data_IF_807141633549
#
_entry.id   IF_807141633549
#
_cell.length_a   1.000
_cell.length_b   1.000
_cell.length_c   1.000
_cell.angle_alpha   90.00
_cell.angle_beta   90.00
_cell.angle_gamma   90.00
#
_symmetry.space_group_name_H-M   'P 1'
#
loop_
_entity.id
_entity.type
_entity.pdbx_description
1 polymer ?
#
# COMPACT_ATOMS: atom_id res chain seq x y z
N UNK A 1 1.80 5.01 1.68
CA UNK A 1 3.52 4.67 2.39
C UNK A 1 3.66 3.53 3.02
N UNK A 2 5.21 3.38 2.51
CA UNK A 2 5.94 2.58 2.90
C UNK A 2 6.43 2.15 3.73
N UNK A 3 5.73 0.51 4.68
CA UNK A 3 6.06 0.17 5.73
C UNK A 3 6.96 -0.94 6.14
N UNK A 4 8.13 -0.89 6.87
CA UNK A 4 8.91 -2.15 7.32
C UNK A 4 8.03 -3.29 7.19
N UNK A 5 7.12 -3.37 8.78
CA UNK A 5 6.30 -4.24 8.88
C UNK A 5 5.32 -3.96 9.54
N UNK A 6 3.70 -4.89 9.67
CA UNK A 6 2.42 -4.32 10.63
C UNK A 6 2.69 -3.51 11.67
N UNK A 7 3.61 -4.04 12.50
CA UNK A 7 3.64 -3.39 13.96
C UNK A 7 4.38 -1.77 13.46
N UNK A 8 4.28 -1.16 12.66
CA UNK A 8 4.61 -0.11 12.04
C UNK A 8 3.96 1.49 12.13
N UNK A 9 2.58 0.11 12.04
CA UNK A 9 1.07 0.87 11.83
C UNK A 9 0.42 1.53 13.35
N UNK A 10 1.01 0.61 13.98
CA UNK A 10 0.33 0.72 15.32
C UNK A 10 1.10 2.43 15.84
N UNK A 11 2.51 2.26 15.80
CA UNK A 11 3.45 3.73 16.02
C UNK A 11 2.87 4.93 15.21
N UNK A 12 2.27 4.68 14.30
CA UNK A 12 1.83 6.12 13.36
C UNK A 12 0.18 6.15 13.54
N UNK A 13 -0.26 5.37 14.47
CA UNK A 13 -1.57 5.86 14.86
C UNK A 13 -2.57 5.11 13.49
N UNK A 14 -2.12 4.31 13.04
CA UNK A 14 -3.41 3.47 12.07
C UNK A 14 -3.88 2.42 12.33
N UNK A 15 -5.11 2.30 11.87
CA UNK A 15 -5.54 0.84 12.14
C UNK A 15 -5.94 0.58 10.80
N UNK A 16 -6.31 -0.88 10.68
CA UNK A 16 -7.03 -2.07 9.52
C UNK A 16 -8.57 -1.85 9.74
N UNK A 17 -9.09 -1.29 9.08
CA UNK A 17 -10.48 -1.96 9.04
C UNK A 17 -10.93 -3.38 8.71
N UNK A 18 -11.32 -4.19 9.29
CA UNK A 18 -12.39 -5.44 8.85
C UNK A 18 -12.89 -5.16 7.85
N UNK A 19 -12.76 -6.05 6.84
CA UNK A 19 -12.15 -6.53 6.61
C UNK A 19 -10.54 -7.05 5.67
N UNK A 20 -10.04 -5.76 5.94
CA UNK A 20 -8.58 -5.23 5.13
C UNK A 20 -7.57 -5.70 6.21
N UNK A 21 -8.03 -6.32 7.22
CA UNK A 21 -6.63 -6.38 8.79
C UNK A 21 -6.24 -8.05 8.00
N UNK A 22 -7.52 -8.97 7.38
CA UNK A 22 -7.63 -10.20 6.96
C UNK A 22 -6.89 -10.33 6.23
N UNK A 23 -6.64 -9.36 4.98
CA UNK A 23 -6.44 -9.51 3.82
C UNK A 23 -4.89 -9.32 3.44
N UNK A 24 -4.39 -7.90 4.77
CA UNK A 24 -2.96 -7.95 4.90
C UNK A 24 -2.30 -8.83 5.58
N UNK A 25 -2.87 -9.71 6.18
CA UNK A 25 -2.27 -10.64 6.77
C UNK A 25 -1.91 -11.84 5.67
N UNK A 26 -2.68 -11.81 4.52
CA UNK A 26 -2.49 -12.86 3.19
C UNK A 26 -1.82 -12.02 2.48
N UNK A 27 -2.01 -11.21 1.95
CA UNK A 27 -0.99 -10.67 1.10
C UNK A 27 -0.22 -9.60 1.09
N UNK A 28 0.43 -9.29 2.36
CA UNK A 28 1.82 -8.50 2.68
C UNK A 28 2.75 -9.59 3.67
N UNK A 29 3.89 -9.45 3.18
CA UNK A 29 4.61 -8.00 2.45
C UNK A 29 4.01 -8.75 0.88
N UNK A 30 4.11 -7.88 -0.10
CA UNK A 30 3.86 -7.77 -1.25
C UNK A 30 2.78 -6.12 -2.65
N UNK A 31 2.15 -6.95 -3.53
CA UNK A 31 1.70 -5.79 -3.70
C UNK A 31 0.26 -5.43 -3.59
N UNK A 32 -0.01 -5.59 -2.65
CA UNK A 32 -1.23 -5.07 -1.16
C UNK A 32 -1.22 -3.64 -1.04
N UNK A 33 -2.25 -2.93 -1.50
CA UNK A 33 -1.91 -1.32 -0.52
C UNK A 33 -3.66 -1.08 0.20
N UNK A 34 -3.56 -1.77 1.29
CA UNK A 34 -5.06 -1.48 2.04
C UNK A 34 -4.61 -0.09 2.42
N UNK A 35 -6.31 0.84 2.24
CA UNK A 35 -6.20 2.06 3.59
C UNK A 35 -6.46 1.82 4.73
N UNK A 36 -5.73 2.61 5.04
CA UNK A 36 -5.86 1.95 6.52
C UNK A 36 -6.64 3.40 7.42
N UNK A 37 -7.36 3.42 8.45
CA UNK A 37 -7.27 4.47 9.06
C UNK A 37 -6.97 4.85 9.95
N UNK A 38 -6.95 6.99 10.17
CA UNK A 38 -6.40 7.36 10.98
C UNK A 38 -6.75 7.16 12.52
N UNK A 39 -5.91 7.32 13.16
CA UNK A 39 -6.80 7.76 14.99
C UNK A 39 -6.81 8.94 15.13
N UNK A 40 -7.12 9.84 16.16
CA UNK A 40 -7.54 11.00 16.28
C UNK A 40 -5.97 11.89 16.39
N UNK A 41 -5.31 11.15 16.56
CA UNK A 41 -3.90 11.57 17.25
C UNK A 41 -2.65 11.23 15.89
N UNK A 42 -3.03 10.82 15.06
CA UNK A 42 -2.24 10.63 14.29
C UNK A 42 -1.42 12.00 13.66
N UNK A 43 -0.11 11.90 13.22
CA UNK A 43 0.05 13.15 13.16
C UNK A 43 0.87 13.68 11.61
N UNK A 44 0.24 11.98 11.08
CA UNK A 44 0.80 11.70 9.25
C UNK A 44 0.71 13.63 8.65
N UNK A 45 1.57 14.25 7.67
CA UNK A 45 1.18 15.04 6.74
C UNK A 45 0.26 14.07 5.06
N UNK A 46 0.47 13.08 5.07
CA UNK A 46 0.32 12.65 3.89
C UNK A 46 -1.48 12.00 4.24
N UNK A 47 -2.13 12.25 5.03
CA UNK A 47 -3.37 11.80 5.45
C UNK A 47 -4.33 12.21 4.57
N UNK A 48 -5.46 11.64 3.88
CA UNK A 48 -6.44 12.23 2.86
C UNK A 48 -7.69 11.82 4.07
N UNK A 49 -8.66 12.63 3.55
CA UNK A 49 -10.11 12.10 4.48
C UNK A 49 -10.74 11.16 3.23
N UNK A 50 -11.31 10.48 3.66
CA UNK A 50 -12.62 9.29 2.53
C UNK A 50 -14.14 10.30 2.52
N UNK A 51 -14.16 10.13 1.19
CA UNK A 51 -15.06 11.54 0.94
C UNK A 51 -16.67 10.52 1.08
N UNK A 52 -16.87 9.28 1.95
CA UNK A 52 -17.85 8.29 2.06
C UNK A 52 -18.15 8.60 3.49
N UNK A 53 -17.04 8.23 4.29
CA UNK A 53 -16.91 8.29 5.78
C UNK A 53 -16.71 9.48 6.71
N UNK A 54 -16.16 10.36 5.86
CA UNK A 54 -15.29 11.43 6.44
C UNK A 54 -13.47 11.13 7.03
N UNK A 55 -13.39 9.98 7.26
CA UNK A 55 -12.49 9.17 7.90
C UNK A 55 -11.31 9.88 7.68
N UNK A 56 -10.39 10.56 8.38
CA UNK A 56 -8.65 10.52 7.69
C UNK A 56 -8.21 8.99 7.56
N UNK A 57 -7.55 8.96 6.46
CA UNK A 57 -7.24 7.83 5.31
C UNK A 57 -5.36 8.13 5.21
N UNK A 58 -5.04 6.44 5.18
CA UNK A 58 -3.42 6.40 4.81
C UNK A 58 -3.14 4.93 3.89
N UNK A 59 -3.21 5.23 2.93
CA UNK A 59 -2.93 3.81 1.91
C UNK A 59 -1.10 3.50 2.34
N UNK A 60 -1.10 2.15 2.79
CA UNK A 60 0.00 1.52 3.06
C UNK A 60 0.20 0.16 2.41
N UNK A 61 2.02 0.09 2.44
CA UNK A 61 1.91 -0.97 1.96
C UNK A 61 3.09 -1.68 2.40
N UNK A 62 3.59 -3.06 2.96
CA UNK A 62 4.73 -3.54 3.28
C UNK A 62 5.57 -4.25 1.79
N UNK A 63 6.39 -3.95 1.33
CA UNK A 63 6.97 -4.59 -0.27
C UNK A 63 7.90 -5.45 0.18
N UNK A 64 7.70 -6.47 -0.89
CA UNK A 64 7.81 -7.77 -1.09
C UNK A 64 9.02 -8.01 -1.81
N UNK A 65 10.40 -6.76 -1.40
CA UNK A 65 11.78 -6.54 -1.87
C UNK A 65 12.70 -6.46 -0.73
N UNK A 66 13.67 -7.32 -0.64
CA UNK A 66 14.91 -7.06 0.29
C UNK A 66 15.64 -5.62 0.34
N UNK A 67 15.72 -4.84 -0.84
CA UNK A 67 16.08 -3.95 -0.82
C UNK A 67 15.35 -3.09 -0.14
N UNK A 68 14.21 -3.11 -0.82
CA UNK A 68 13.31 -1.71 -0.03
C UNK A 68 13.09 -1.94 1.48
N UNK A 69 13.02 -3.18 1.92
CA UNK A 69 12.69 -3.73 3.76
C UNK A 69 13.97 -2.86 4.26
N UNK A 70 15.34 -3.32 3.72
CA UNK A 70 16.86 -2.73 4.07
C UNK A 70 16.37 -1.47 4.14
N UNK A 71 15.59 -0.96 3.67
CA UNK A 71 16.03 0.89 3.67
C UNK A 71 14.93 1.23 4.38
N UNK A 72 13.52 0.59 4.26
CA UNK A 72 12.99 1.27 5.46
C UNK A 72 13.13 0.48 6.91
N UNK A 73 14.18 -0.66 7.11
CA UNK A 73 14.13 -0.92 8.53
C UNK A 73 15.46 0.23 8.63
N UNK A 74 16.30 1.02 8.02
CA UNK A 74 16.95 1.96 8.47
C UNK A 74 16.88 2.99 8.79
N UNK A 75 15.11 3.45 8.00
CA UNK A 75 14.65 5.16 8.13
C UNK A 75 13.74 5.13 8.42
N UNK A 76 12.72 4.52 9.23
CA UNK A 76 11.33 3.76 9.01
C UNK A 76 10.42 4.06 7.95
N UNK A 77 9.49 4.19 8.32
CA UNK A 77 7.89 4.03 7.30
C UNK A 77 8.55 5.51 6.01
N UNK A 78 8.24 5.13 4.93
CA UNK A 78 8.83 6.68 4.24
C UNK A 78 7.08 6.82 2.97
N UNK A 79 7.22 7.80 2.88
CA UNK A 79 6.30 8.19 2.12
C UNK A 79 6.47 7.93 0.74
N UNK A 80 5.85 7.21 0.02
CA UNK A 80 6.23 6.90 -1.53
C UNK A 80 5.24 7.45 -3.12
N UNK A 81 6.34 7.79 -3.88
CA UNK A 81 5.18 8.07 -4.95
C UNK A 81 6.07 7.03 -5.91
N UNK A 82 5.14 6.33 -7.44
CA UNK A 82 6.13 5.96 -8.34
C UNK A 82 7.43 6.82 -9.00
N UNK A 83 8.40 6.83 -9.59
CA UNK A 83 9.44 6.92 -10.39
C UNK A 83 9.42 7.65 -11.32
N UNK A 84 8.40 8.32 -11.73
CA UNK A 84 7.84 9.07 -12.92
C UNK A 84 7.67 10.74 -12.79
N UNK A 85 7.91 11.85 -14.03
CA UNK A 85 6.79 12.81 -14.02
C UNK A 85 5.64 12.46 -14.04
N UNK A 86 4.61 13.06 -13.67
CA UNK A 86 3.24 13.38 -13.71
C UNK A 86 2.54 12.60 -15.06
N UNK A 87 2.06 11.50 -15.37
CA UNK A 87 1.16 11.38 -16.50
C UNK A 87 2.38 10.21 -17.00
N UNK A 88 3.58 10.09 -16.94
CA UNK A 88 4.51 9.35 -17.51
C UNK A 88 4.92 8.27 -16.87
N UNK A 89 5.54 7.19 -17.32
CA UNK A 89 5.28 5.78 -17.17
C UNK A 89 6.51 5.84 -16.10
N UNK A 90 5.90 4.94 -14.92
CA UNK A 90 7.13 4.65 -13.83
C UNK A 90 8.57 4.03 -14.66
N UNK A 91 9.58 4.49 -14.06
CA UNK A 91 11.16 3.77 -14.56
C UNK A 91 10.75 2.46 -14.01
N UNK A 92 11.59 1.49 -14.41
CA UNK A 92 12.02 0.26 -14.28
C UNK A 92 13.23 -0.02 -13.31
N UNK A 93 14.55 0.84 -14.11
CA UNK A 93 15.51 0.95 -13.17
C UNK A 93 15.70 2.23 -12.88
N UNK A 94 16.99 2.30 -12.00
CA UNK A 94 17.71 4.01 -11.42
C UNK A 94 18.04 4.31 -12.41
N UNK A 95 18.48 4.02 -13.85
CA UNK A 95 19.00 4.76 -14.90
C UNK A 95 18.09 5.60 -15.76
N UNK A 96 16.87 5.04 -15.76
CA UNK A 96 15.29 5.45 -16.27
C UNK A 96 14.79 6.69 -15.45
N UNK A 97 14.82 6.18 -14.22
CA UNK A 97 14.46 7.18 -12.88
C UNK A 97 15.15 8.64 -12.73
N UNK A 98 16.65 8.36 -13.35
CA UNK A 98 17.85 9.48 -12.67
C UNK A 98 17.94 10.31 -14.36
N UNK A 99 17.58 9.29 -15.27
CA UNK A 99 17.24 10.27 -16.49
C UNK A 99 15.87 11.09 -16.55
N UNK A 100 14.57 10.68 -15.81
CA UNK A 100 13.35 11.28 -15.90
C UNK A 100 13.23 12.27 -15.20
N UNK A 101 14.31 12.29 -14.07
CA UNK A 101 13.82 13.33 -12.79
C UNK A 101 15.20 13.81 -12.51
N UNK A 102 16.25 13.21 -12.87
CA UNK A 102 17.48 14.25 -12.64
C UNK A 102 17.60 14.79 -11.58
N UNK A 103 17.97 16.40 -11.11
CA UNK A 103 18.47 16.81 -10.29
C UNK A 103 16.98 17.20 -8.96
N UNK A 104 15.53 16.76 -9.87
CA UNK A 104 14.90 16.89 -8.58
C UNK A 104 14.77 15.94 -7.02
N UNK A 105 15.47 15.24 -7.65
CA UNK A 105 15.63 13.90 -6.85
C UNK A 105 17.15 13.66 -6.13
N UNK A 106 17.88 13.96 -4.97
CA UNK A 106 18.70 14.09 -3.94
C UNK A 106 19.63 12.34 -4.28
N UNK A 107 19.11 11.76 -3.85
CA UNK A 107 19.48 10.09 -4.17
C UNK A 107 18.91 9.42 -4.71
N UNK A 108 19.61 8.81 -5.77
CA UNK A 108 19.01 7.35 -6.67
C UNK A 108 19.95 6.01 -5.62
N UNK A 109 19.18 5.32 -5.63
CA UNK A 109 19.51 3.66 -5.14
C UNK A 109 19.50 2.87 -6.01
N UNK A 110 20.44 1.83 -6.32
CA UNK A 110 20.30 1.08 -7.52
C UNK A 110 20.01 -0.33 -6.56
N UNK A 111 18.71 -0.61 -6.93
CA UNK A 111 17.87 -1.78 -6.41
C UNK A 111 18.10 -2.81 -7.11
N UNK A 112 18.31 -3.11 -8.40
CA UNK A 112 18.28 -3.41 -10.12
C UNK A 112 16.54 -2.97 -10.18
N UNK A 113 16.63 -3.85 -11.30
CA UNK A 113 15.22 -3.56 -12.31
C UNK A 113 14.00 -4.14 -11.62
N UNK A 114 13.24 -3.49 -11.64
CA UNK A 114 11.82 -3.58 -11.51
C UNK A 114 11.19 -5.08 -11.98
N UNK A 115 10.63 -5.84 -11.18
CA UNK A 115 10.00 -7.21 -11.94
C UNK A 115 8.71 -6.74 -13.13
N UNK A 116 8.22 -5.16 -13.18
CA UNK A 116 7.41 -4.95 -13.91
C UNK A 116 7.00 -3.50 -14.27
N UNK A 117 6.22 -2.92 -14.60
CA UNK A 117 5.10 -2.03 -14.44
C UNK A 117 3.61 -1.72 -13.75
N UNK A 118 3.61 -3.23 -13.59
CA UNK A 118 2.25 -3.15 -12.86
C UNK A 118 2.13 -2.45 -11.61
N UNK A 119 1.10 -1.58 -11.28
CA UNK A 119 1.68 -1.27 -9.36
C UNK A 119 0.78 -2.36 -7.99
N UNK A 120 0.44 -2.32 -7.13
CA UNK A 120 -0.08 -2.57 -6.08
C UNK A 120 -1.53 -2.54 -6.50
N UNK A 121 -2.36 -3.44 -6.01
CA UNK A 121 -4.11 -3.64 -6.03
C UNK A 121 -3.97 -2.54 -4.64
N UNK A 122 -5.08 -1.26 -4.99
CA UNK A 122 -5.36 -0.89 -3.47
C UNK A 122 -6.82 -0.46 -3.05
N UNK A 123 -6.75 -1.40 -2.08
CA UNK A 123 -8.43 -1.74 -1.82
C UNK A 123 -8.75 -0.67 -0.10
N UNK A 124 -10.12 -0.60 0.16
CA UNK A 124 -10.74 0.26 1.15
C UNK A 124 -11.88 -0.41 1.40
N UNK A 125 -12.04 -0.25 2.98
CA UNK A 125 -13.02 -0.64 3.59
C UNK A 125 -14.06 0.19 3.25
N UNK A 126 -15.52 -0.82 2.95
CA UNK A 126 -16.42 0.15 2.47
C UNK A 126 -17.76 -1.15 2.74
N UNK A 127 -18.67 -0.36 3.72
CA UNK A 127 -19.47 -0.77 4.33
C UNK A 127 -20.97 -1.27 3.67
N UNK A 128 -20.97 -0.51 2.66
CA UNK A 128 -21.75 -0.45 1.39
C UNK A 128 -21.48 -1.64 0.45
N UNK A 129 -20.60 -2.25 0.30
CA UNK A 129 -20.27 -3.31 -0.69
C UNK A 129 -20.77 -4.55 0.31
N UNK A 130 -21.47 -5.35 -0.82
CA UNK A 130 -21.18 -7.03 0.14
C UNK A 130 -20.58 -7.47 0.51
N UNK A 131 -19.22 -7.57 0.42
CA UNK A 131 -18.15 -8.13 0.80
C UNK A 131 -17.07 -6.88 1.84
N UNK A 132 -17.71 -6.05 2.25
CA UNK A 132 -17.00 -5.00 2.97
C UNK A 132 -16.03 -4.42 2.15
N UNK A 133 -15.75 -4.59 1.24
CA UNK A 133 -14.57 -3.86 0.55
C UNK A 133 -14.81 -3.77 -1.20
N UNK A 134 -14.01 -2.10 -1.51
CA UNK A 134 -13.94 -1.37 -2.63
C UNK A 134 -12.71 -1.50 -3.09
N UNK A 135 -12.53 -1.83 -4.63
CA UNK A 135 -11.07 -2.15 -5.23
C UNK A 135 -10.81 -0.35 -5.41
N UNK A 136 -10.03 0.23 -5.17
CA UNK A 136 -9.59 1.70 -6.17
C UNK A 136 -9.46 1.52 -6.96
N UNK A 137 -8.23 0.26 -7.12
CA UNK A 137 -6.98 0.41 -8.44
C UNK A 137 -6.76 -1.34 -7.91
N UNK A 138 -7.39 -1.76 -9.53
CA UNK A 138 -6.89 -3.19 -9.78
C UNK A 138 -5.07 -2.87 -10.13
N UNK A 139 -4.39 -4.52 -9.40
CA UNK A 139 -3.07 -3.51 -9.70
C UNK A 139 -2.50 -5.53 -10.04
N UNK A 140 -1.70 -6.16 -9.30
CA UNK A 140 -0.80 -7.59 -9.46
C UNK A 140 -1.48 -7.95 -9.02
N UNK A 141 -2.06 -8.00 -7.93
CA UNK A 141 -3.20 -8.83 -7.09
C UNK A 141 -4.93 -8.61 -8.27
N UNK A 142 -5.30 -9.53 -8.80
CA UNK A 142 -6.90 -9.08 -9.63
C UNK A 142 -7.64 -9.57 -8.44
N UNK A 143 -8.95 -8.54 -8.60
CA UNK A 143 -10.17 -8.59 -7.98
C UNK A 143 -10.44 -9.67 -7.71
N UNK A 144 -10.70 -10.52 -8.53
CA UNK A 144 -11.20 -11.98 -8.25
C UNK A 144 -10.59 -12.91 -7.28
N UNK A 145 -9.26 -12.30 -7.12
CA UNK A 145 -8.24 -13.35 -6.35
C UNK A 145 -8.48 -12.78 -4.54
N UNK A 146 -8.66 -10.84 -4.41
CA UNK A 146 -9.15 -10.70 -3.15
C UNK A 146 -10.29 -11.18 -2.52
N UNK A 147 -11.44 -10.87 -3.81
CA UNK A 147 -13.06 -11.19 -3.09
C UNK A 147 -12.95 -12.46 -2.97
N UNK A 148 -12.12 -14.00 -3.59
CA UNK A 148 -11.91 -15.30 -3.19
C UNK A 148 -11.38 -15.82 -1.89
N UNK A 149 -10.14 -14.80 -1.25
CA UNK A 149 -9.37 -14.91 -0.24
C UNK A 149 -10.39 -15.15 1.00
N UNK A 150 -11.42 -13.64 0.64
CA UNK A 150 -12.75 -13.35 1.84
C UNK A 150 -13.36 -14.44 1.93
N UNK A 151 -14.38 -15.07 0.83
CA UNK A 151 -14.61 -15.80 1.20
C UNK A 151 -14.63 -17.69 1.36
N UNK A 152 -13.18 -17.68 1.46
CA UNK A 152 -12.34 -18.85 2.07
C UNK A 152 -12.14 -19.01 3.21
N UNK A 153 -12.20 -17.35 3.95
CA UNK A 153 -12.03 -17.28 5.61
C UNK A 153 -13.44 -17.09 6.20
N UNK A 154 -14.01 -16.73 5.30
CA UNK A 154 -15.77 -16.36 5.98
C UNK A 154 -16.53 -17.56 6.20
N UNK A 155 -15.58 -18.53 5.88
CA UNK A 155 -16.81 -19.94 6.16
C UNK A 155 -16.20 -20.30 7.39
N UNK A 156 -15.31 -20.12 8.10
CA UNK A 156 -14.84 -20.47 9.76
C UNK A 156 -14.90 -20.30 10.30
N UNK A 157 -15.96 -19.07 10.64
CA UNK A 157 -17.03 -18.52 11.82
C UNK A 157 -18.64 -18.90 11.59
N UNK A 158 -18.82 -19.74 11.60
CA UNK A 158 -20.53 -19.90 11.57
C UNK A 158 -20.48 -21.95 11.69
N UNK A 159 -20.15 -22.47 12.75
CA UNK A 159 -20.26 -23.57 13.04
C UNK A 159 -20.23 -23.97 14.62
#
# INVERSE_FOLDING_TARGET
MLLPSIESMEKLHLTLPVPLNRLAAMFMPGAFSPIAEAEDDCSLATLRHDPTTGKATQGVRIPNSAVALRILRATGPLAATSANRSGEESAQTVQEAADALGDAVDLYLDGGATPGHVSSTVVAADPHERDGIAILREGVIRELVIRKALTLNGGALGA
#
